data_IF_348556368575
#
_entry.id   IF_348556368575
#
_cell.length_a   1.000
_cell.length_b   1.000
_cell.length_c   1.000
_cell.angle_alpha   90.00
_cell.angle_beta   90.00
_cell.angle_gamma   90.00
#
_symmetry.space_group_name_H-M   'P 1'
#
loop_
_entity.id
_entity.type
_entity.pdbx_description
1 polymer ?
#
# COMPACT_ATOMS: atom_id res chain seq x y z
N UNK A 1 -12.56 -0.12 -24.11
CA UNK A 1 -13.35 -0.18 -23.17
C UNK A 1 -12.37 -0.80 -21.71
N UNK A 2 -11.91 -1.34 -21.18
CA UNK A 2 -11.33 -2.49 -20.01
C UNK A 2 -9.91 -0.75 -20.13
N UNK A 3 -9.47 0.03 -20.84
CA UNK A 3 -8.65 0.66 -20.99
C UNK A 3 -9.13 1.95 -20.17
N UNK A 4 -10.93 2.01 -20.23
CA UNK A 4 -10.89 3.48 -19.29
C UNK A 4 -10.99 2.92 -17.60
N UNK A 5 -10.80 1.87 -17.10
CA UNK A 5 -10.72 1.32 -15.87
C UNK A 5 -9.90 2.35 -14.81
N UNK A 6 -8.59 2.09 -14.95
CA UNK A 6 -7.83 2.58 -14.18
C UNK A 6 -7.56 4.61 -14.20
N UNK A 7 -8.54 5.11 -15.22
CA UNK A 7 -8.37 5.94 -15.28
C UNK A 7 -10.09 6.21 -14.44
N UNK A 8 -10.98 5.97 -14.46
CA UNK A 8 -11.61 6.04 -13.41
C UNK A 8 -11.62 5.80 -11.86
N UNK A 9 -10.60 4.52 -11.71
CA UNK A 9 -10.16 4.43 -10.28
C UNK A 9 -9.52 5.75 -9.78
N UNK A 10 -8.91 5.95 -10.95
CA UNK A 10 -7.91 7.25 -10.12
C UNK A 10 -8.68 8.93 -9.91
N UNK A 11 -9.93 8.63 -10.69
CA UNK A 11 -10.75 9.89 -10.29
C UNK A 11 -11.56 9.61 -9.02
N UNK A 12 -12.26 8.54 -9.09
CA UNK A 12 -12.84 7.89 -7.65
C UNK A 12 -12.22 8.51 -6.10
N UNK A 13 -11.00 8.06 -6.43
CA UNK A 13 -9.80 8.13 -5.09
C UNK A 13 -10.01 9.89 -4.95
N UNK A 14 -10.20 10.28 -5.64
CA UNK A 14 -10.03 12.49 -5.38
C UNK A 14 -11.56 12.88 -5.15
N UNK A 15 -12.71 12.00 -4.98
CA UNK A 15 -13.91 12.51 -4.64
C UNK A 15 -13.86 12.91 -3.19
N UNK A 16 -13.22 11.90 -2.43
CA UNK A 16 -13.45 12.35 -0.73
C UNK A 16 -11.85 13.42 -0.24
N UNK A 17 -11.04 14.27 -1.24
CA UNK A 17 -9.85 14.51 -0.82
C UNK A 17 -10.36 15.74 -1.10
N UNK A 18 -9.78 16.58 -0.45
CA UNK A 18 -9.42 18.31 -0.73
C UNK A 18 -8.11 18.50 -0.64
N UNK A 19 -7.19 19.33 -1.50
CA UNK A 19 -5.74 20.21 -1.03
C UNK A 19 -5.69 20.51 0.28
N UNK A 20 -6.51 21.12 0.54
CA UNK A 20 -6.36 22.31 2.10
C UNK A 20 -6.82 20.98 2.97
N UNK A 21 -7.56 19.78 3.10
CA UNK A 21 -7.51 19.13 4.41
C UNK A 21 -7.04 17.90 4.53
N UNK A 22 -6.14 17.63 3.38
CA UNK A 22 -4.84 16.76 3.40
C UNK A 22 -3.68 16.89 3.77
N UNK A 23 -3.73 18.03 3.56
CA UNK A 23 -1.88 18.76 3.79
C UNK A 23 -1.27 18.99 5.50
N UNK A 24 -2.20 18.65 6.09
CA UNK A 24 -2.25 18.93 7.94
C UNK A 24 -0.63 19.42 8.00
N UNK A 25 0.26 17.99 7.95
CA UNK A 25 1.73 18.34 7.74
C UNK A 25 2.48 19.40 7.32
N UNK A 26 2.15 19.64 5.93
CA UNK A 26 2.81 20.52 5.16
C UNK A 26 2.56 22.24 5.81
N UNK A 27 1.33 21.89 6.23
CA UNK A 27 0.64 23.28 7.05
C UNK A 27 1.48 23.67 8.23
N UNK A 28 1.65 22.37 9.16
CA UNK A 28 2.30 22.82 10.26
C UNK A 28 3.45 23.18 9.95
N UNK A 29 4.48 22.33 9.18
CA UNK A 29 5.85 22.88 9.11
C UNK A 29 6.22 24.14 8.55
N UNK A 30 5.46 24.42 7.87
CA UNK A 30 5.63 26.12 7.09
C UNK A 30 5.02 26.70 7.75
N UNK A 31 4.06 26.66 8.55
CA UNK A 31 3.17 27.68 9.65
C UNK A 31 4.40 27.91 10.81
N UNK A 32 5.04 27.12 10.93
CA UNK A 32 5.98 26.87 12.22
C UNK A 32 6.98 27.16 12.24
N UNK A 33 7.62 26.75 11.25
CA UNK A 33 8.90 26.89 10.85
C UNK A 33 9.56 28.49 9.77
N UNK A 34 8.15 28.64 9.19
CA UNK A 34 8.77 29.74 8.04
C UNK A 34 7.48 30.69 8.13
N UNK A 35 6.88 31.07 8.73
CA UNK A 35 5.58 31.58 9.23
C UNK A 35 5.15 31.97 7.90
N UNK A 36 4.79 31.56 7.24
CA UNK A 36 4.00 31.87 5.77
C UNK A 36 2.64 31.84 6.78
N UNK A 37 2.02 32.80 5.48
CA UNK A 37 0.67 33.35 5.88
C UNK A 37 -0.61 32.52 5.17
N UNK A 38 -1.32 31.83 6.07
CA UNK A 38 -2.36 31.08 5.41
C UNK A 38 -2.84 31.42 4.30
N UNK A 39 -3.28 32.37 3.63
CA UNK A 39 -3.84 32.52 2.89
C UNK A 39 -2.61 32.55 1.15
N UNK A 40 -1.14 32.49 1.51
CA UNK A 40 -0.08 32.66 0.54
C UNK A 40 -0.26 30.85 0.79
N UNK A 41 -0.25 29.86 1.74
CA UNK A 41 -0.21 28.38 1.73
C UNK A 41 -1.38 27.78 1.20
N UNK A 42 -2.74 28.47 1.54
CA UNK A 42 -3.85 28.14 1.02
C UNK A 42 -3.72 28.20 -0.88
N UNK A 43 -2.83 28.95 -1.42
CA UNK A 43 -3.16 29.23 -2.54
C UNK A 43 -1.53 28.39 -3.45
N UNK A 44 -1.02 27.96 -2.53
CA UNK A 44 -0.03 27.27 -2.61
C UNK A 44 -0.60 25.40 -3.24
N UNK A 45 -1.38 25.40 -1.85
CA UNK A 45 -1.87 23.72 -1.94
C UNK A 45 -2.95 23.75 -2.73
N UNK A 46 -3.75 24.93 -3.28
CA UNK A 46 -4.67 24.58 -3.80
C UNK A 46 -4.46 24.41 -5.99
N UNK A 47 -3.74 25.24 -6.13
CA UNK A 47 -3.27 25.28 -7.59
C UNK A 47 -1.54 24.97 -7.47
N UNK A 48 -0.27 25.35 -7.32
CA UNK A 48 0.75 25.32 -7.46
C UNK A 48 0.78 23.95 -7.29
N UNK A 49 0.84 23.15 -6.29
CA UNK A 49 1.07 21.77 -5.94
C UNK A 49 0.33 20.74 -6.99
N UNK A 50 -1.31 20.56 -6.79
CA UNK A 50 -1.82 19.97 -8.33
C UNK A 50 -1.21 20.29 -9.63
N UNK A 51 -0.79 21.69 -9.81
CA UNK A 51 -0.57 21.89 -11.18
C UNK A 51 1.24 21.20 -11.54
N UNK A 52 1.94 20.79 -10.35
CA UNK A 52 3.43 20.28 -10.69
C UNK A 52 2.62 18.78 -10.67
N UNK A 53 2.06 18.28 -10.00
CA UNK A 53 1.70 16.66 -10.01
C UNK A 53 1.00 16.54 -10.92
N UNK A 54 0.17 17.69 -12.09
CA UNK A 54 -0.26 17.43 -13.22
C UNK A 54 0.64 17.21 -14.01
N UNK A 55 2.12 17.99 -13.96
CA UNK A 55 3.07 18.03 -14.96
C UNK A 55 3.80 16.47 -15.35
N UNK A 56 4.33 16.11 -13.56
CA UNK A 56 4.47 14.62 -13.88
C UNK A 56 3.62 13.58 -14.40
N UNK A 57 2.30 13.64 -13.66
CA UNK A 57 1.59 12.86 -14.13
C UNK A 57 0.82 12.64 -15.40
N UNK A 58 0.85 13.87 -16.34
CA UNK A 58 1.04 14.11 -17.80
C UNK A 58 1.70 12.98 -18.55
N UNK A 59 2.67 13.12 -17.68
CA UNK A 59 4.12 12.35 -18.68
C UNK A 59 3.79 10.53 -18.22
N UNK A 60 3.49 10.24 -17.43
CA UNK A 60 2.95 9.34 -17.19
C UNK A 60 2.16 8.49 -17.48
N UNK A 61 0.34 9.62 -17.81
CA UNK A 61 -0.48 8.85 -18.69
C UNK A 61 -0.11 9.19 -20.19
N UNK A 62 0.52 9.83 -20.66
CA UNK A 62 0.90 9.67 -22.08
C UNK A 62 1.59 8.13 -22.38
N UNK A 63 2.57 8.04 -21.58
CA UNK A 63 3.74 6.99 -21.60
C UNK A 63 2.64 5.88 -21.42
N UNK A 64 2.24 5.64 -20.94
CA UNK A 64 1.09 4.64 -20.26
C UNK A 64 0.15 4.31 -21.57
N UNK A 65 -0.76 5.46 -21.89
CA UNK A 65 -1.70 5.13 -22.77
C UNK A 65 -1.60 5.04 -24.12
N UNK A 66 -0.12 5.29 -24.46
CA UNK A 66 0.21 4.79 -25.94
C UNK A 66 1.06 3.25 -25.67
N UNK A 67 1.86 3.27 -24.63
CA UNK A 67 2.09 1.44 -24.97
C UNK A 67 1.32 0.76 -24.58
N UNK A 68 0.11 0.59 -23.99
CA UNK A 68 -0.61 -0.19 -22.95
C UNK A 68 -2.27 -0.30 -23.61
N UNK A 69 -2.55 0.98 -23.82
CA UNK A 69 -3.65 1.33 -24.78
C UNK A 69 -4.04 1.83 -26.37
N UNK A 70 -2.94 1.75 -26.33
CA UNK A 70 -2.75 2.56 -28.32
C UNK A 70 -3.37 3.90 -28.30
N UNK A 71 -4.07 4.95 -26.78
CA UNK A 71 -4.43 6.48 -26.97
C UNK A 71 -3.71 7.08 -27.45
N UNK A 72 -4.81 7.92 -28.34
CA UNK A 72 -3.82 9.06 -29.14
C UNK A 72 -3.38 9.83 -27.74
N UNK A 73 -2.50 10.70 -27.57
CA UNK A 73 -1.91 11.28 -26.58
C UNK A 73 -2.71 12.82 -25.68
N UNK A 74 -3.26 12.95 -27.00
CA UNK A 74 -3.99 14.43 -26.92
C UNK A 74 -5.33 14.08 -26.05
N UNK A 75 -6.14 12.61 -26.06
CA UNK A 75 -6.68 12.72 -24.87
C UNK A 75 -6.58 12.16 -23.89
N UNK A 76 -5.05 11.16 -23.55
CA UNK A 76 -4.63 10.99 -22.30
C UNK A 76 -4.01 12.72 -21.55
N UNK A 77 -3.80 13.98 -22.26
CA UNK A 77 -3.59 15.19 -22.09
C UNK A 77 -4.28 15.58 -21.48
N UNK A 78 -5.41 16.02 -22.27
CA UNK A 78 -6.47 16.46 -22.01
C UNK A 78 -7.70 15.78 -20.30
N UNK A 79 -7.48 14.87 -20.32
CA UNK A 79 -7.67 14.04 -19.00
C UNK A 79 -6.77 14.21 -18.06
N UNK A 80 -5.72 14.53 -18.15
CA UNK A 80 -4.95 14.81 -16.84
C UNK A 80 -5.01 16.70 -16.80
N UNK A 81 -5.20 17.13 -17.72
CA UNK A 81 -5.39 18.91 -17.45
C UNK A 81 -6.82 18.87 -16.53
N UNK A 82 -7.98 17.84 -17.11
CA UNK A 82 -9.41 17.69 -16.69
C UNK A 82 -8.87 17.10 -14.78
N UNK A 83 -8.45 15.84 -14.53
CA UNK A 83 -7.87 16.12 -13.54
C UNK A 83 -7.49 17.11 -12.72
N UNK A 84 -6.70 17.92 -13.10
CA UNK A 84 -6.12 19.22 -12.26
C UNK A 84 -7.63 20.06 -12.10
N UNK A 85 -8.29 20.12 -12.77
CA UNK A 85 -9.15 20.88 -13.09
C UNK A 85 -10.19 20.57 -11.92
N UNK A 86 -10.47 19.26 -11.56
CA UNK A 86 -11.34 18.34 -10.89
C UNK A 86 -10.79 18.18 -9.46
N UNK A 87 -9.36 18.60 -9.28
CA UNK A 87 -8.45 18.68 -7.76
C UNK A 87 -9.12 20.01 -7.20
N UNK A 88 -8.99 20.88 -7.62
CA UNK A 88 -9.79 22.29 -7.55
C UNK A 88 -11.18 22.41 -6.92
N UNK A 89 -12.30 21.64 -8.13
CA UNK A 89 -13.33 21.98 -7.73
C UNK A 89 -13.86 21.03 -6.40
N UNK A 90 -13.59 19.84 -5.98
CA UNK A 90 -13.15 19.04 -5.15
C UNK A 90 -13.15 20.22 -3.70
N UNK A 91 -11.86 20.29 -4.07
CA UNK A 91 -11.42 21.23 -2.30
C UNK A 91 -12.10 22.38 -2.66
N UNK A 92 -13.10 23.13 -3.27
CA UNK A 92 -13.84 24.42 -3.12
C UNK A 92 -15.28 23.39 -2.68
N UNK A 93 -15.46 22.28 -3.10
CA UNK A 93 -16.70 21.54 -2.48
C UNK A 93 -16.49 21.54 -1.26
N UNK A 94 -15.81 20.65 -0.86
CA UNK A 94 -15.05 20.31 0.46
C UNK A 94 -14.72 21.21 1.88
N UNK A 95 -14.47 22.47 0.91
CA UNK A 95 -14.30 23.65 1.60
C UNK A 95 -15.49 24.16 2.37
N UNK A 96 -16.72 24.55 1.24
CA UNK A 96 -17.57 24.99 1.34
C UNK A 96 -18.68 23.85 2.67
N UNK A 97 -18.34 22.83 2.64
CA UNK A 97 -19.16 22.10 3.37
C UNK A 97 -18.35 22.40 4.82
N UNK A 98 -17.19 22.26 4.93
CA UNK A 98 -16.59 22.32 6.28
C UNK A 98 -16.49 23.57 6.83
N UNK A 99 -16.91 24.89 5.74
CA UNK A 99 -16.89 26.26 6.07
C UNK A 99 -17.62 25.94 7.39
N UNK A 100 -19.15 25.70 7.64
CA UNK A 100 -19.90 25.98 8.71
C UNK A 100 -19.55 24.84 10.20
N UNK A 101 -18.88 23.86 10.00
CA UNK A 101 -18.59 22.90 10.65
C UNK A 101 -17.67 22.76 11.56
N UNK A 102 -17.96 22.90 12.98
CA UNK A 102 -16.77 22.25 14.01
C UNK A 102 -15.63 21.72 13.62
N UNK A 103 -15.94 20.19 12.84
CA UNK A 103 -14.94 19.47 12.56
C UNK A 103 -14.87 19.05 11.10
N UNK A 104 -13.79 18.88 10.42
CA UNK A 104 -13.56 18.22 9.50
C UNK A 104 -14.64 17.10 8.82
N UNK A 105 -15.07 16.40 7.80
CA UNK A 105 -16.09 15.70 7.29
C UNK A 105 -15.40 14.68 7.48
N UNK A 106 -15.54 13.44 8.24
CA UNK A 106 -14.46 12.26 7.67
C UNK A 106 -13.72 12.26 9.14
N UNK A 107 -13.66 13.23 9.79
CA UNK A 107 -13.01 13.22 11.20
C UNK A 107 -13.27 11.85 11.80
N UNK A 108 -12.28 11.09 12.11
CA UNK A 108 -12.21 9.48 12.49
C UNK A 108 -13.45 8.88 11.85
N UNK A 109 -13.47 8.81 10.76
CA UNK A 109 -14.12 8.21 9.93
C UNK A 109 -13.52 7.53 8.64
N UNK A 110 -12.09 7.05 8.54
CA UNK A 110 -11.27 6.52 7.55
C UNK A 110 -11.88 5.91 6.84
N UNK A 111 -12.21 4.86 7.11
CA UNK A 111 -12.94 3.78 6.90
C UNK A 111 -14.12 3.54 6.14
N UNK A 112 -15.41 4.41 6.81
CA UNK A 112 -16.25 5.07 6.39
C UNK A 112 -16.45 5.60 4.44
N UNK A 113 -15.04 6.61 4.63
CA UNK A 113 -14.61 7.21 3.34
C UNK A 113 -14.12 5.99 2.60
N UNK A 114 -13.27 5.00 2.77
CA UNK A 114 -13.20 3.74 1.89
C UNK A 114 -13.85 3.64 1.37
N UNK A 115 -14.90 2.78 2.24
CA UNK A 115 -16.01 2.58 1.93
C UNK A 115 -16.50 2.86 0.83
N UNK A 116 -17.13 4.46 0.87
CA UNK A 116 -17.74 5.51 0.24
C UNK A 116 -17.34 4.91 -1.39
N UNK A 117 -15.55 5.56 -1.47
CA UNK A 117 -14.44 5.60 -2.26
C UNK A 117 -15.07 4.13 -3.17
N UNK A 118 -14.92 2.83 -2.67
CA UNK A 118 -15.08 1.49 -2.91
C UNK A 118 -16.45 1.84 -4.02
N UNK A 119 -17.31 2.03 -3.03
CA UNK A 119 -18.59 1.54 -3.21
C UNK A 119 -18.68 2.65 -5.05
N UNK A 120 -18.67 4.04 -5.05
CA UNK A 120 -18.60 4.82 -5.99
C UNK A 120 -17.77 4.61 -7.48
N UNK A 121 -16.31 3.75 -6.77
CA UNK A 121 -15.48 3.20 -7.51
C UNK A 121 -16.33 1.91 -8.67
N UNK A 122 -16.73 1.35 -7.62
CA UNK A 122 -17.72 -0.07 -8.29
C UNK A 122 -18.75 0.48 -9.30
N UNK A 123 -20.10 1.63 -8.89
CA UNK A 123 -20.79 1.98 -9.51
C UNK A 123 -20.36 2.57 -11.08
N UNK A 124 -19.25 3.34 -10.64
CA UNK A 124 -18.94 4.11 -11.57
C UNK A 124 -18.27 3.28 -13.09
N UNK A 125 -17.24 2.25 -12.64
CA UNK A 125 -17.31 0.95 -13.65
C UNK A 125 -18.41 0.12 -13.87
N UNK A 126 -19.12 0.09 -13.12
CA UNK A 126 -20.35 -0.73 -14.01
C UNK A 126 -20.60 0.23 -14.87
N UNK A 127 -20.92 1.04 -14.67
CA UNK A 127 -21.79 1.96 -15.29
C UNK A 127 -21.14 2.56 -16.60
N UNK A 128 -19.48 2.56 -16.83
CA UNK A 128 -18.60 2.28 -17.94
C UNK A 128 -18.58 1.29 -18.84
N UNK A 129 -18.69 -0.06 -18.37
CA UNK A 129 -18.81 -1.06 -18.83
C UNK A 129 -20.48 -1.58 -19.52
N UNK A 130 -21.22 -0.75 -18.63
CA UNK A 130 -22.95 -0.83 -19.46
C UNK A 130 -22.84 -0.06 -20.82
N UNK A 131 -22.50 0.99 -20.40
CA UNK A 131 -22.42 1.85 -21.56
C UNK A 131 -21.62 2.39 -22.64
N UNK A 132 -20.71 1.29 -22.65
CA UNK A 132 -19.72 0.97 -23.44
C UNK A 132 -18.58 2.27 -23.91
N UNK A 133 -18.48 2.91 -23.08
CA UNK A 133 -18.02 4.49 -23.06
C UNK A 133 -16.70 4.21 -23.59
N UNK A 134 -16.05 5.02 -24.49
CA UNK A 134 -14.67 5.02 -25.42
C UNK A 134 -13.96 6.53 -24.68
N UNK A 135 -12.68 5.91 -24.47
CA UNK A 135 -11.40 7.20 -23.38
C UNK A 135 -11.71 8.28 -24.18
N UNK A 136 -12.26 8.14 -25.75
CA UNK A 136 -12.48 9.60 -26.42
C UNK A 136 -13.35 10.47 -25.64
N UNK A 137 -14.47 9.93 -25.62
CA UNK A 137 -15.83 10.29 -25.03
C UNK A 137 -15.62 11.09 -23.32
N UNK A 138 -15.12 9.73 -22.68
CA UNK A 138 -14.52 9.74 -21.73
C UNK A 138 -13.67 11.89 -21.32
N UNK A 139 -12.92 11.60 -22.03
CA UNK A 139 -11.54 12.61 -22.02
C UNK A 139 -12.45 14.12 -21.81
N UNK A 140 -12.60 13.86 -23.29
CA UNK A 140 -13.44 15.59 -23.71
C UNK A 140 -14.62 15.67 -22.78
N UNK A 141 -15.77 14.53 -22.47
CA UNK A 141 -16.99 15.01 -21.05
C UNK A 141 -16.50 15.46 -19.93
N UNK A 142 -15.23 14.75 -19.69
CA UNK A 142 -14.93 15.05 -17.86
C UNK A 142 -13.93 16.48 -18.17
N UNK A 143 -13.34 16.91 -19.36
CA UNK A 143 -12.99 18.14 -20.04
C UNK A 143 -13.17 19.52 -19.61
N UNK A 144 -14.67 19.31 -20.42
CA UNK A 144 -15.34 20.18 -20.72
C UNK A 144 -16.35 20.34 -19.09
N UNK A 145 -17.04 19.56 -19.16
CA UNK A 145 -17.45 19.73 -17.35
C UNK A 145 -16.44 19.77 -16.37
N UNK A 146 -15.32 19.84 -16.19
CA UNK A 146 -14.13 20.09 -15.19
C UNK A 146 -13.60 21.45 -15.24
N UNK A 147 -14.00 21.92 -16.52
CA UNK A 147 -13.51 23.24 -16.87
C UNK A 147 -14.54 24.24 -16.41
N UNK A 148 -15.64 23.97 -16.85
CA UNK A 148 -17.21 25.06 -16.24
C UNK A 148 -16.98 24.97 -15.40
N UNK A 149 -16.94 24.05 -14.06
CA UNK A 149 -17.05 23.84 -12.40
C UNK A 149 -15.35 24.53 -12.18
N UNK A 150 -14.83 24.71 -13.03
CA UNK A 150 -13.87 25.12 -12.29
C UNK A 150 -13.60 27.15 -12.52
N UNK A 151 -14.36 27.16 -13.47
CA UNK A 151 -14.00 29.17 -13.77
C UNK A 151 -14.97 29.11 -12.02
N UNK A 152 -16.06 28.63 -12.06
CA UNK A 152 -17.22 28.85 -10.48
C UNK A 152 -16.30 28.07 -9.01
N UNK A 153 -15.20 27.41 -9.49
CA UNK A 153 -14.66 27.33 -8.31
C UNK A 153 -13.53 28.20 -7.99
N UNK A 154 -13.03 28.48 -8.99
CA UNK A 154 -12.11 30.12 -9.03
C UNK A 154 -12.68 31.18 -8.43
N UNK A 155 -13.36 31.69 -8.98
CA UNK A 155 -14.58 32.73 -8.35
C UNK A 155 -15.13 32.71 -6.84
N UNK A 156 -15.47 31.66 -6.61
CA UNK A 156 -15.63 31.04 -4.97
C UNK A 156 -14.44 31.21 -4.18
N UNK A 157 -13.02 30.85 -4.45
CA UNK A 157 -11.96 30.93 -3.91
C UNK A 157 -11.53 32.62 -4.09
N UNK A 158 -11.71 33.02 -4.89
CA UNK A 158 -10.74 34.67 -4.70
C UNK A 158 -11.87 35.56 -3.84
N UNK A 159 -13.42 34.95 -3.40
CA UNK A 159 -14.10 35.67 -2.69
C UNK A 159 -13.79 35.36 -0.72
N UNK A 160 -13.16 33.99 -1.03
CA UNK A 160 -13.30 32.99 0.73
C UNK A 160 -12.55 34.25 1.15
N UNK A 161 -12.35 34.13 2.92
CA UNK A 161 -11.91 34.79 3.58
C UNK A 161 -11.77 33.62 4.86
N UNK A 162 -11.88 32.22 4.76
CA UNK A 162 -11.65 31.50 5.79
C UNK A 162 -10.57 30.16 5.51
N UNK A 163 -9.98 30.57 5.29
CA UNK A 163 -8.47 29.87 5.23
C UNK A 163 -7.93 29.74 6.22
N UNK A 164 -7.85 30.58 7.85
CA UNK A 164 -7.25 30.85 8.39
C UNK A 164 -8.34 29.45 9.07
N UNK A 165 -9.36 29.33 9.73
CA UNK A 165 -10.08 28.26 9.98
C UNK A 165 -9.97 26.91 9.58
N UNK A 166 -9.87 26.85 8.31
CA UNK A 166 -9.34 25.81 7.51
C UNK A 166 -8.24 25.03 8.19
N UNK A 167 -7.65 25.75 8.15
CA UNK A 167 -5.76 25.33 7.95
C UNK A 167 -5.59 25.16 9.51
N UNK A 168 -6.36 26.07 10.39
CA UNK A 168 -5.92 25.45 11.73
C UNK A 168 -6.92 24.27 12.44
N UNK A 169 -7.98 23.60 11.50
CA UNK A 169 -8.91 22.57 11.64
C UNK A 169 -7.71 21.67 11.27
N UNK A 170 -7.62 21.68 10.06
CA UNK A 170 -6.01 20.90 8.99
C UNK A 170 -4.81 20.47 9.92
N UNK A 171 -4.68 21.41 10.49
CA UNK A 171 -3.12 21.02 11.31
C UNK A 171 -3.61 20.06 12.57
N UNK A 172 -4.84 20.81 13.72
CA UNK A 172 -5.28 20.14 14.42
C UNK A 172 -5.87 18.04 13.98
N UNK A 173 -6.32 18.18 12.91
CA UNK A 173 -6.48 16.91 12.99
C UNK A 173 -5.54 16.09 12.48
N UNK A 174 -4.30 16.85 11.57
CA UNK A 174 -3.44 15.97 11.73
C UNK A 174 -2.56 15.75 12.87
N UNK A 175 -2.18 17.07 13.68
CA UNK A 175 -1.61 16.20 15.38
C UNK A 175 -2.44 15.22 16.11
N UNK A 176 -3.72 15.38 16.01
CA UNK A 176 -4.72 14.20 16.73
C UNK A 176 -4.31 13.13 16.10
N UNK A 177 -4.23 12.56 14.64
CA UNK A 177 -3.69 11.61 13.75
C UNK A 177 -2.53 10.93 13.72
N UNK A 178 -1.50 11.72 14.34
CA UNK A 178 -0.08 11.46 14.63
C UNK A 178 -0.07 11.03 15.77
N UNK A 179 -0.71 11.79 17.18
CA UNK A 179 -0.84 11.47 18.62
C UNK A 179 -1.61 9.83 18.26
N UNK A 180 -2.66 9.48 17.43
CA UNK A 180 -3.21 8.66 17.55
C UNK A 180 -1.96 7.35 17.28
N UNK A 181 -1.69 7.27 15.84
CA UNK A 181 -0.88 6.41 15.08
C UNK A 181 0.90 6.10 16.37
N UNK A 182 1.40 7.63 17.33
CA UNK A 182 2.08 6.77 17.75
C UNK A 182 1.10 5.81 19.17
N UNK A 183 0.44 6.30 19.70
CA UNK A 183 -0.28 5.49 20.90
C UNK A 183 -0.34 4.42 20.09
N UNK A 184 -0.94 3.91 18.81
CA UNK A 184 -1.07 2.41 18.27
C UNK A 184 0.31 1.86 17.85
N UNK A 185 0.98 2.69 18.06
CA UNK A 185 2.94 2.34 17.51
C UNK A 185 3.32 1.50 18.89
N UNK A 186 2.98 2.38 19.61
CA UNK A 186 4.13 2.43 20.92
C UNK A 186 3.17 0.83 21.83
N UNK A 187 1.67 0.80 21.18
CA UNK A 187 0.68 -0.30 21.84
C UNK A 187 1.30 -1.79 21.55
N UNK A 188 1.70 -1.65 20.02
CA UNK A 188 2.30 -3.06 19.40
C UNK A 188 3.67 -3.19 19.97
N UNK A 189 4.33 -2.45 20.76
CA UNK A 189 5.09 -2.67 21.06
C UNK A 189 5.42 -3.43 22.47
N UNK A 190 4.31 -2.49 23.51
CA UNK A 190 4.23 -2.50 24.50
C UNK A 190 3.56 -3.92 24.97
N UNK A 191 4.83 -4.52 25.98
CA UNK A 191 4.09 -6.13 26.35
C UNK A 191 3.53 -5.50 27.58
N UNK A 192 2.45 -5.77 27.59
CA UNK A 192 1.34 -5.98 29.17
C UNK A 192 1.75 -7.45 29.27
N UNK A 193 1.37 -7.11 31.38
CA UNK A 193 1.72 -8.59 32.35
C UNK A 193 1.04 -9.64 31.91
N UNK A 194 -0.14 -9.41 31.39
CA UNK A 194 -0.92 -10.89 30.42
C UNK A 194 -0.04 -11.17 29.52
N UNK A 195 0.61 -10.77 28.82
CA UNK A 195 1.39 -11.41 27.63
C UNK A 195 2.81 -11.98 28.60
N UNK A 196 3.12 -11.80 29.68
CA UNK A 196 4.26 -12.65 30.28
C UNK A 196 3.09 -13.91 31.08
N UNK A 197 3.87 -14.89 30.28
CA UNK A 197 2.90 -16.47 31.31
C UNK A 197 4.88 -16.88 31.78
N UNK A 198 5.00 -16.63 32.95
CA UNK A 198 6.11 -16.94 34.05
C UNK A 198 5.99 -18.70 33.89
N UNK A 199 4.82 -19.33 33.47
CA UNK A 199 4.97 -20.59 34.08
C UNK A 199 5.55 -21.55 32.55
N UNK A 200 6.09 -20.92 31.75
CA UNK A 200 6.16 -21.48 30.06
C UNK A 200 7.37 -21.79 29.96
N UNK A 201 8.33 -22.75 30.50
CA UNK A 201 9.77 -22.97 29.65
C UNK A 201 9.54 -23.19 28.46
N UNK A 202 10.19 -21.58 28.36
CA UNK A 202 10.92 -20.95 27.08
C UNK A 202 12.17 -22.23 26.23
N UNK A 203 12.32 -23.25 24.70
CA UNK A 203 12.77 -24.15 24.71
C UNK A 203 14.13 -22.99 23.77
N UNK A 204 15.66 -23.36 23.72
CA UNK A 204 16.53 -22.99 23.02
C UNK A 204 17.41 -22.30 23.82
N UNK A 205 18.49 -21.94 23.03
CA UNK A 205 19.88 -21.46 23.75
C UNK A 205 20.43 -20.05 22.98
N UNK A 206 21.18 -18.79 23.42
CA UNK A 206 21.61 -18.23 22.93
C UNK A 206 20.25 -17.20 22.08
N UNK A 207 20.65 -17.06 20.56
CA UNK A 207 19.84 -16.44 19.88
C UNK A 207 18.38 -16.91 19.73
N UNK A 208 18.34 -18.10 19.59
CA UNK A 208 16.94 -19.35 19.05
C UNK A 208 16.04 -19.06 20.47
N UNK A 209 16.63 -18.90 21.60
CA UNK A 209 15.82 -18.06 23.21
C UNK A 209 15.58 -16.89 22.64
N UNK A 210 16.17 -16.10 22.70
CA UNK A 210 16.13 -14.32 22.17
C UNK A 210 14.85 -14.57 21.24
N UNK A 211 15.25 -14.93 19.64
CA UNK A 211 13.87 -15.03 18.76
C UNK A 211 12.65 -16.20 19.54
N UNK A 212 12.51 -17.08 20.19
CA UNK A 212 11.59 -17.69 20.94
C UNK A 212 11.22 -17.12 22.05
N UNK A 213 11.35 -16.18 22.73
CA UNK A 213 10.87 -15.42 23.53
C UNK A 213 10.18 -14.12 23.13
N UNK A 214 11.01 -13.39 22.32
CA UNK A 214 10.08 -12.25 21.52
C UNK A 214 8.80 -12.71 20.88
N UNK A 215 8.87 -13.73 20.12
CA UNK A 215 7.66 -14.51 19.63
C UNK A 215 6.55 -14.92 20.15
N UNK A 216 6.68 -15.14 21.64
CA UNK A 216 5.87 -15.82 22.44
C UNK A 216 5.75 -14.51 23.07
N UNK A 217 6.36 -13.51 23.71
CA UNK A 217 5.84 -12.45 24.12
C UNK A 217 4.59 -11.26 23.53
N UNK A 218 5.19 -11.64 21.90
CA UNK A 218 4.32 -10.44 20.99
C UNK A 218 3.25 -11.36 20.48
N UNK A 219 2.86 -13.07 20.41
CA UNK A 219 2.24 -13.61 19.85
C UNK A 219 0.83 -12.89 19.51
N UNK A 220 0.18 -12.17 20.61
CA UNK A 220 -1.02 -11.88 20.22
C UNK A 220 -0.96 -10.59 19.56
N UNK A 221 0.04 -9.52 19.59
CA UNK A 221 -0.05 -8.93 18.32
C UNK A 221 0.54 -8.99 17.10
N UNK A 222 1.02 -10.21 16.89
CA UNK A 222 1.06 -10.53 16.00
C UNK A 222 0.11 -11.13 14.94
N UNK A 223 -0.37 -12.14 15.82
CA UNK A 223 -1.70 -13.10 15.14
C UNK A 223 -3.00 -12.64 15.06
N UNK A 224 -3.15 -11.61 16.13
CA UNK A 224 -4.53 -11.01 15.96
C UNK A 224 -4.78 -10.11 14.61
N UNK A 225 -3.69 -9.13 14.18
CA UNK A 225 -3.97 -8.29 12.95
C UNK A 225 -3.78 -9.55 11.51
N UNK A 226 -2.51 -10.57 11.52
CA UNK A 226 -2.56 -11.36 10.90
C UNK A 226 -4.49 -11.74 10.68
N UNK A 227 -4.98 -12.41 11.61
CA UNK A 227 -5.91 -13.23 11.50
C UNK A 227 -7.08 -12.33 10.76
N UNK A 228 -7.01 -10.71 11.50
CA UNK A 228 -8.21 -10.24 10.76
C UNK A 228 -7.59 -9.58 8.98
N UNK A 229 -6.72 -9.54 9.19
CA UNK A 229 -6.26 -9.82 7.11
C UNK A 229 -6.43 -10.59 6.87
N UNK A 230 -6.28 -11.61 7.15
CA UNK A 230 -6.76 -13.41 6.47
C UNK A 230 -8.17 -13.41 5.94
N UNK A 231 -8.63 -13.26 7.23
CA UNK A 231 -10.36 -13.29 7.35
C UNK A 231 -11.17 -12.35 6.36
N UNK A 232 -10.69 -10.75 6.29
CA UNK A 232 -10.66 -9.74 5.40
C UNK A 232 -10.83 -10.38 3.93
N UNK A 233 -9.47 -11.17 3.54
CA UNK A 233 -9.32 -11.78 2.70
C UNK A 233 -10.22 -13.03 1.93
N UNK A 234 -10.00 -13.81 2.64
CA UNK A 234 -11.46 -14.74 2.57
C UNK A 234 -12.92 -14.41 2.28
N UNK A 235 -13.68 -13.40 2.97
CA UNK A 235 -14.76 -12.64 2.94
C UNK A 235 -14.70 -12.57 1.50
N UNK A 236 -13.82 -11.60 0.85
CA UNK A 236 -13.59 -10.87 -0.44
C UNK A 236 -13.55 -12.14 -1.23
N UNK A 237 -12.83 -12.82 -0.88
CA UNK A 237 -11.94 -13.91 -1.88
C UNK A 237 -13.45 -15.14 -2.22
N UNK A 238 -14.43 -15.33 -1.38
CA UNK A 238 -15.21 -15.72 -1.20
C UNK A 238 -16.62 -15.13 -1.98
N UNK A 239 -16.69 -13.83 -1.88
CA UNK A 239 -17.46 -13.07 -2.31
C UNK A 239 -17.27 -13.04 -3.99
N UNK A 240 -15.92 -12.79 -4.17
CA UNK A 240 -15.52 -12.42 -5.10
C UNK A 240 -15.88 -13.92 -6.18
N UNK A 241 -15.85 -15.42 -5.71
CA UNK A 241 -16.41 -16.11 -5.97
C UNK A 241 -17.67 -16.75 -6.16
N UNK A 242 -18.35 -16.15 -5.69
CA UNK A 242 -19.60 -16.65 -5.79
C UNK A 242 -20.33 -15.37 -7.06
N UNK A 243 -19.86 -14.21 -6.90
CA UNK A 243 -20.28 -13.14 -7.87
C UNK A 243 -19.70 -13.83 -9.46
N UNK A 244 -18.13 -14.65 -9.30
CA UNK A 244 -17.79 -14.10 -11.01
C UNK A 244 -18.44 -15.61 -11.24
N UNK A 245 -18.86 -16.61 -10.16
CA UNK A 245 -19.70 -18.20 -10.52
C UNK A 245 -20.89 -17.88 -11.20
N UNK A 246 -21.73 -16.60 -10.64
CA UNK A 246 -23.25 -16.34 -11.53
C UNK A 246 -23.17 -15.75 -12.66
N UNK A 247 -22.12 -14.95 -12.97
CA UNK A 247 -21.84 -14.46 -14.02
C UNK A 247 -20.83 -15.44 -15.24
N UNK A 248 -21.80 -15.29 -16.49
CA UNK A 248 -21.23 -15.88 -18.10
C UNK A 248 -19.89 -15.34 -18.64
N UNK A 249 -19.13 -15.31 -17.45
CA UNK A 249 -17.45 -15.27 -18.28
C UNK A 249 -16.80 -16.51 -18.52
N UNK A 250 -16.17 -16.49 -18.96
CA UNK A 250 -14.98 -17.63 -19.82
C UNK A 250 -14.03 -17.73 -18.81
N UNK A 251 -13.77 -19.13 -18.20
CA UNK A 251 -13.44 -19.66 -17.54
C UNK A 251 -12.12 -19.57 -17.53
N UNK A 252 -11.59 -19.78 -18.69
CA UNK A 252 -10.15 -19.32 -18.73
C UNK A 252 -9.84 -18.43 -18.30
N UNK A 253 -10.28 -17.14 -18.73
CA UNK A 253 -10.02 -15.41 -18.28
C UNK A 253 -9.80 -15.33 -16.97
N UNK A 254 -10.85 -15.60 -16.15
CA UNK A 254 -10.71 -15.49 -14.73
C UNK A 254 -9.60 -16.39 -13.91
N UNK A 255 -9.16 -17.30 -14.23
CA UNK A 255 -7.94 -18.11 -14.38
C UNK A 255 -6.90 -17.18 -14.17
N UNK A 256 -6.78 -16.68 -15.04
CA UNK A 256 -5.63 -15.76 -15.91
C UNK A 256 -5.29 -14.83 -14.76
N UNK A 257 -6.32 -13.95 -14.80
CA UNK A 257 -6.72 -12.52 -13.39
C UNK A 257 -6.49 -12.71 -12.05
N UNK A 258 -6.58 -14.50 -11.76
CA UNK A 258 -6.08 -14.45 -10.50
C UNK A 258 -4.71 -14.80 -10.30
N UNK A 259 -4.04 -15.97 -11.49
CA UNK A 259 -2.48 -16.10 -11.12
C UNK A 259 -2.17 -14.34 -11.27
N UNK A 260 -2.31 -13.67 -12.33
CA UNK A 260 -1.60 -12.19 -12.22
C UNK A 260 -1.42 -11.67 -10.68
N UNK A 261 -2.74 -11.81 -10.21
CA UNK A 261 -3.16 -11.06 -8.87
C UNK A 261 -1.87 -11.50 -7.48
N UNK A 262 -1.92 -12.96 -7.66
CA UNK A 262 -1.14 -13.61 -6.75
C UNK A 262 -0.24 -12.14 -6.04
N UNK A 263 0.96 -11.83 -7.18
CA UNK A 263 2.13 -11.13 -6.26
C UNK A 263 1.34 -9.82 -5.55
N UNK A 264 0.36 -9.62 -6.23
CA UNK A 264 -0.31 -8.32 -5.57
C UNK A 264 -0.85 -8.69 -3.98
N UNK A 265 -2.01 -9.85 -4.18
CA UNK A 265 -2.15 -10.13 -3.20
C UNK A 265 -1.25 -10.58 -2.05
N UNK A 266 -0.70 -11.33 -2.57
CA UNK A 266 1.28 -11.27 -1.61
C UNK A 266 1.61 -10.46 -1.02
N UNK A 267 1.58 -9.21 -1.54
CA UNK A 267 2.35 -7.83 -0.93
C UNK A 267 1.36 -7.66 -0.30
N UNK A 268 0.25 -7.46 -0.44
CA UNK A 268 -0.51 -6.81 0.71
C UNK A 268 -0.55 -8.20 2.17
N UNK A 269 -0.93 -9.00 1.64
CA UNK A 269 -0.79 -10.19 3.08
C UNK A 269 0.03 -10.32 3.85
N UNK A 270 1.16 -10.03 3.04
CA UNK A 270 2.63 -10.58 3.79
C UNK A 270 3.18 -9.48 4.35
N UNK A 271 2.86 -8.07 4.29
CA UNK A 271 3.26 -6.97 4.25
C UNK A 271 3.52 -6.55 5.74
N UNK A 272 4.84 -6.69 6.28
CA UNK A 272 4.53 -7.31 8.42
C UNK A 272 5.45 -5.77 8.14
N UNK A 273 5.39 -4.49 8.44
CA UNK A 273 6.27 -3.14 8.68
C UNK A 273 6.46 -3.58 10.45
N UNK A 274 4.71 -3.93 11.20
CA UNK A 274 5.16 -3.44 12.77
C UNK A 274 5.98 -4.18 13.88
N UNK A 275 6.50 -5.76 12.55
CA UNK A 275 7.30 -6.50 13.46
C UNK A 275 7.94 -6.45 13.35
N UNK A 276 8.61 -5.88 12.42
CA UNK A 276 10.62 -4.91 12.08
C UNK A 276 10.62 -4.11 13.26
N UNK A 277 9.71 -3.25 13.56
CA UNK A 277 9.54 -1.88 14.65
C UNK A 277 9.48 -2.73 15.92
N UNK A 278 8.52 -3.94 16.02
CA UNK A 278 8.86 -4.28 17.44
C UNK A 278 9.96 -5.40 17.25
N UNK A 279 11.16 -5.93 16.51
CA UNK A 279 12.40 -6.37 16.21
C UNK A 279 12.91 -5.54 17.09
N UNK A 280 13.02 -4.10 16.67
CA UNK A 280 13.96 -3.08 16.55
C UNK A 280 14.19 -2.18 17.89
N UNK A 281 12.47 -2.28 18.70
CA UNK A 281 12.52 -1.46 19.96
C UNK A 281 12.59 -2.22 21.23
N UNK A 282 11.98 -3.64 20.85
CA UNK A 282 12.20 -4.61 22.13
C UNK A 282 13.36 -5.81 21.77
N UNK A 283 14.30 -5.67 21.06
CA UNK A 283 15.63 -6.41 20.94
C UNK A 283 16.46 -5.81 20.24
N UNK A 284 16.78 -5.07 19.02
CA UNK A 284 17.75 -4.72 18.07
C UNK A 284 18.17 -3.45 19.31
N UNK A 285 17.64 -3.06 19.51
CA UNK A 285 18.01 -1.29 19.76
C UNK A 285 19.05 -1.56 21.02
N UNK A 286 18.77 -2.41 22.49
CA UNK A 286 20.20 -2.60 23.31
C UNK A 286 21.02 -3.67 22.92
N UNK A 287 20.81 -4.42 21.67
CA UNK A 287 22.08 -5.18 21.04
C UNK A 287 22.90 -4.85 20.44
N UNK A 288 22.65 -3.86 19.53
CA UNK A 288 23.37 -3.28 18.65
C UNK A 288 24.55 -2.31 18.79
N UNK A 289 24.43 -2.51 20.56
CA UNK A 289 25.66 -1.74 21.41
C UNK A 289 26.87 -3.04 21.34
N UNK A 290 26.81 -3.97 21.52
CA UNK A 290 27.52 -4.99 21.14
C UNK A 290 27.70 -5.38 20.15
N UNK A 291 29.41 -5.74 20.09
CA UNK A 291 30.41 -6.27 18.53
C UNK A 291 29.84 -7.86 18.56
N UNK A 292 29.56 -8.31 19.32
CA UNK A 292 29.64 -9.77 19.29
C UNK A 292 27.96 -9.98 18.06
N UNK A 293 27.36 -9.18 18.58
CA UNK A 293 25.61 -9.43 17.70
C UNK A 293 25.84 -8.59 16.45
N UNK A 294 26.91 -7.42 15.91
CA UNK A 294 27.05 -7.31 14.42
C UNK A 294 27.98 -7.97 13.70
N UNK A 295 28.35 -9.29 14.34
CA UNK A 295 29.08 -10.47 13.62
C UNK A 295 28.31 -10.79 12.53
N UNK A 296 28.94 -10.92 10.99
CA UNK A 296 28.23 -11.45 10.08
C UNK A 296 27.57 -13.09 10.27
N UNK A 297 27.78 -13.72 11.06
CA UNK A 297 27.85 -15.15 11.26
C UNK A 297 26.32 -15.42 12.25
N UNK A 298 26.48 -14.14 12.55
CA UNK A 298 25.50 -13.68 14.49
C UNK A 298 24.24 -13.70 13.60
N UNK A 299 24.34 -11.98 13.00
CA UNK A 299 23.55 -11.60 12.04
C UNK A 299 22.66 -12.37 10.99
N UNK A 300 23.62 -13.12 10.28
CA UNK A 300 22.93 -14.19 9.43
C UNK A 300 21.95 -15.30 10.19
N UNK A 301 22.82 -15.80 11.13
CA UNK A 301 21.76 -16.61 12.04
C UNK A 301 20.69 -15.82 12.79
N UNK A 302 20.57 -14.95 13.03
CA UNK A 302 19.38 -14.05 13.38
C UNK A 302 18.45 -13.79 12.32
N UNK A 303 19.21 -13.57 11.21
CA UNK A 303 17.76 -13.52 10.22
C UNK A 303 17.14 -14.51 10.04
N UNK A 304 17.75 -15.73 9.47
CA UNK A 304 17.00 -17.58 9.10
C UNK A 304 16.42 -17.40 10.01
N UNK A 305 16.78 -17.15 11.98
CA UNK A 305 15.60 -17.54 12.82
C UNK A 305 14.66 -16.81 12.58
N UNK A 306 14.18 -15.17 12.50
CA UNK A 306 12.95 -14.68 12.11
C UNK A 306 12.49 -14.97 11.11
N UNK A 307 13.54 -15.14 10.00
CA UNK A 307 12.39 -16.06 9.06
C UNK A 307 12.09 -16.68 9.28
N UNK A 308 12.32 -18.19 9.50
CA UNK A 308 11.36 -19.00 10.03
C UNK A 308 10.32 -18.49 10.95
N UNK A 309 9.97 -17.60 12.17
CA UNK A 309 9.25 -17.59 12.78
C UNK A 309 8.56 -16.77 11.76
N UNK A 310 8.80 -15.86 11.44
CA UNK A 310 7.91 -14.88 10.63
C UNK A 310 6.99 -15.50 9.49
N UNK A 311 7.53 -16.61 8.89
CA UNK A 311 7.05 -17.40 8.16
C UNK A 311 5.81 -18.88 8.38
N UNK A 312 6.42 -18.93 9.53
CA UNK A 312 5.13 -19.97 10.24
C UNK A 312 3.85 -19.13 10.70
N UNK A 313 4.58 -17.77 10.97
CA UNK A 313 3.09 -16.83 10.88
C UNK A 313 2.75 -16.30 9.79
N UNK A 314 2.86 -16.37 8.05
CA UNK A 314 2.57 -16.08 6.99
C UNK A 314 1.81 -17.38 6.41
N UNK A 315 1.79 -18.87 7.13
CA UNK A 315 1.24 -19.61 6.92
C UNK A 315 0.01 -19.69 6.66
N UNK A 316 -1.00 -18.74 8.06
CA UNK A 316 -2.33 -18.67 7.98
C UNK A 316 -2.80 -18.36 6.77
N UNK A 317 -2.06 -16.71 6.41
CA UNK A 317 -2.56 -15.98 4.83
C UNK A 317 -2.09 -16.88 3.73
N UNK A 318 -1.29 -17.84 3.81
CA UNK A 318 -1.23 -18.58 2.42
C UNK A 318 -1.75 -19.43 2.56
N UNK A 319 -2.43 -20.04 3.39
CA UNK A 319 -3.35 -21.52 3.56
C UNK A 319 -4.76 -20.75 3.19
N UNK A 320 -5.33 -19.46 3.41
CA UNK A 320 -6.59 -18.98 2.63
C UNK A 320 -6.34 -18.87 1.25
N UNK A 321 -4.85 -18.09 0.76
CA UNK A 321 -4.60 -18.24 -0.38
C UNK A 321 -4.78 -19.44 -1.71
N UNK A 322 -4.37 -20.58 -0.81
CA UNK A 322 -4.53 -22.16 -1.25
C UNK A 322 -6.32 -22.37 -1.82
N UNK A 323 -6.96 -21.91 -0.36
CA UNK A 323 -8.16 -22.56 -0.36
C UNK A 323 -8.84 -21.53 -1.53
N UNK A 324 -8.78 -20.17 -1.60
CA UNK A 324 -9.14 -19.51 -2.44
C UNK A 324 -8.79 -20.19 -4.06
N UNK A 325 -7.43 -20.08 -4.23
CA UNK A 325 -7.34 -20.40 -5.38
C UNK A 325 -7.62 -21.87 -6.03
N UNK A 326 -7.57 -23.06 -5.19
CA UNK A 326 -8.18 -24.28 -5.51
C UNK A 326 -9.50 -24.30 -5.75
N UNK A 327 -10.35 -23.44 -4.72
CA UNK A 327 -12.02 -23.21 -4.95
C UNK A 327 -11.99 -22.62 -6.56
N UNK A 328 -11.50 -21.81 -7.27
CA UNK A 328 -11.32 -21.27 -8.45
C UNK A 328 -11.10 -22.25 -9.67
N UNK A 329 -9.97 -22.67 -8.88
CA UNK A 329 -9.32 -23.71 -9.68
C UNK A 329 -10.20 -24.79 -10.53
N UNK A 330 -10.80 -25.40 -9.57
CA UNK A 330 -11.72 -26.75 -9.22
C UNK A 330 -12.86 -25.63 -10.02
N UNK A 331 -13.32 -24.98 -9.91
CA UNK A 331 -14.69 -24.50 -10.69
C UNK A 331 -14.74 -24.11 -12.04
N UNK A 332 -13.31 -23.56 -12.50
CA UNK A 332 -13.46 -22.69 -13.91
C UNK A 332 -12.27 -24.03 -14.92
N UNK A 333 -11.44 -24.27 -14.41
CA UNK A 333 -10.48 -25.30 -15.27
C UNK A 333 -11.37 -26.83 -15.35
N UNK A 334 -11.27 -26.85 -16.72
CA UNK A 334 -11.65 -28.83 -16.83
C UNK A 334 -10.31 -29.47 -16.06
N UNK A 335 -10.83 -30.75 -15.92
CA UNK A 335 -9.96 -32.06 -15.52
C UNK A 335 -8.78 -31.88 -16.19
N UNK A 336 -8.38 -31.82 -17.54
CA UNK A 336 -7.51 -31.73 -18.28
C UNK A 336 -6.59 -30.86 -18.02
N UNK A 337 -6.75 -29.45 -17.73
CA UNK A 337 -6.37 -28.14 -17.54
C UNK A 337 -6.31 -28.01 -15.92
N UNK A 338 -6.17 -29.19 -15.00
CA UNK A 338 -6.29 -28.92 -14.09
C UNK A 338 -4.59 -28.99 -13.56
N UNK A 339 -3.66 -28.33 -13.22
CA UNK A 339 -2.41 -28.53 -12.93
C UNK A 339 -2.30 -27.82 -12.12
N UNK A 340 -2.36 -28.02 -10.65
CA UNK A 340 -2.62 -27.09 -8.89
C UNK A 340 -0.94 -27.15 -8.74
N UNK A 341 -0.03 -28.10 -9.41
CA UNK A 341 1.74 -28.27 -9.06
C UNK A 341 2.13 -27.12 -9.30
N UNK A 342 2.40 -26.64 -9.90
CA UNK A 342 2.75 -24.96 -10.66
C UNK A 342 2.57 -24.00 -9.72
N UNK A 343 1.03 -23.09 -9.62
CA UNK A 343 0.61 -22.28 -9.01
C UNK A 343 0.44 -22.51 -7.05
N UNK A 344 0.39 -23.76 -6.82
CA UNK A 344 0.79 -23.93 -5.05
C UNK A 344 2.37 -23.66 -5.00
N UNK A 345 3.12 -24.25 -5.81
CA UNK A 345 4.65 -24.20 -5.52
C UNK A 345 4.79 -22.12 -5.55
N UNK A 346 4.27 -21.23 -6.80
CA UNK A 346 3.98 -20.21 -6.78
C UNK A 346 3.92 -19.10 -5.77
N UNK A 347 2.93 -19.88 -5.12
CA UNK A 347 2.02 -19.20 -3.64
C UNK A 347 3.07 -19.49 -3.00
N UNK A 348 3.60 -20.36 -2.55
CA UNK A 348 4.96 -20.65 -1.67
C UNK A 348 5.89 -19.91 -1.41
N UNK A 349 6.52 -19.79 -3.19
CA UNK A 349 7.68 -18.79 -3.35
C UNK A 349 7.23 -17.54 -2.76
N UNK A 350 6.19 -16.60 -3.19
CA UNK A 350 5.50 -15.59 -2.72
C UNK A 350 5.60 -15.52 -1.52
N UNK A 351 5.09 -16.24 -0.60
CA UNK A 351 5.00 -16.08 0.43
C UNK A 351 6.23 -16.12 1.36
N UNK A 352 7.46 -16.77 1.07
CA UNK A 352 8.67 -16.98 1.38
C UNK A 352 8.99 -15.23 0.64
N UNK A 353 9.31 -15.00 -0.58
CA UNK A 353 10.05 -13.83 -1.20
C UNK A 353 9.36 -12.60 -0.05
N UNK A 354 8.15 -12.34 -0.16
CA UNK A 354 7.23 -11.37 1.02
C UNK A 354 7.53 -11.58 2.07
N UNK A 355 7.59 -12.19 2.75
CA UNK A 355 8.61 -12.40 4.17
C UNK A 355 10.41 -11.83 4.33
N UNK A 356 10.98 -12.38 3.26
CA UNK A 356 11.93 -11.98 3.25
C UNK A 356 12.75 -10.68 2.92
N UNK A 357 11.71 -10.33 1.78
CA UNK A 357 12.18 -8.84 2.05
C UNK A 357 12.19 -7.91 2.83
N UNK A 358 10.95 -7.59 3.69
CA UNK A 358 11.32 -6.62 4.67
C UNK A 358 12.31 -6.72 5.80
N UNK A 359 12.40 -8.44 5.90
CA UNK A 359 13.69 -8.64 6.62
C UNK A 359 14.74 -8.20 6.11
N UNK A 360 15.29 -8.42 4.90
CA UNK A 360 16.11 -8.09 3.94
C UNK A 360 16.62 -6.20 4.13
N UNK A 361 15.35 -5.79 4.30
CA UNK A 361 15.59 -4.36 4.05
C UNK A 361 15.85 -4.01 5.63
N UNK A 362 15.57 -4.38 6.49
CA UNK A 362 15.44 -4.14 7.90
C UNK A 362 17.26 -4.12 8.22
N UNK A 363 17.61 -5.52 7.50
CA UNK A 363 19.13 -5.87 8.16
C UNK A 363 19.89 -5.07 7.16
N UNK A 364 19.88 -4.62 6.18
CA UNK A 364 20.66 -3.77 4.99
C UNK A 364 20.23 -2.46 5.15
N UNK A 365 19.22 -1.60 5.13
CA UNK A 365 19.06 -0.11 5.52
C UNK A 365 18.63 0.32 7.20
N UNK A 366 18.57 -0.71 7.74
CA UNK A 366 18.41 -0.50 9.49
C UNK A 366 17.10 1.20 8.94
N UNK A 367 16.18 0.86 9.18
CA UNK A 367 15.27 2.41 8.80
C UNK A 367 15.08 2.99 9.86
N UNK A 368 14.97 2.62 10.74
CA UNK A 368 14.84 3.39 12.73
C UNK A 368 15.75 4.07 13.07
N UNK A 369 15.32 5.13 13.94
CA UNK A 369 16.54 5.77 14.89
C UNK A 369 16.52 5.57 15.99
N UNK A 370 17.28 6.22 17.08
CA UNK A 370 17.01 6.02 18.33
C UNK A 370 15.62 5.58 19.09
N UNK A 371 15.20 6.29 18.68
CA UNK A 371 13.54 6.89 19.05
C UNK A 371 12.71 5.43 18.66
N UNK A 372 12.96 4.45 17.54
CA UNK A 372 12.43 3.36 16.84
C UNK A 372 11.72 3.99 15.89
N UNK A 373 11.43 5.35 15.67
CA UNK A 373 10.80 6.00 14.36
C UNK A 373 11.68 5.72 12.42
N UNK A 374 10.86 5.61 11.66
CA UNK A 374 11.25 4.74 10.33
C UNK A 374 11.57 6.72 9.83
N UNK A 375 12.51 6.74 9.71
CA UNK A 375 13.04 8.12 8.80
C UNK A 375 14.25 7.64 7.44
N UNK A 376 14.29 6.52 7.11
CA UNK A 376 15.16 6.24 5.93
C UNK A 376 14.30 6.17 4.71
N UNK A 377 14.78 7.99 4.07
CA UNK A 377 14.30 7.91 2.76
C UNK A 377 13.99 6.79 1.79
N UNK A 378 15.65 6.34 1.92
CA UNK A 378 15.72 5.12 0.57
C UNK A 378 15.10 4.11 0.89
N UNK A 379 14.43 3.43 2.31
CA UNK A 379 13.18 2.38 2.48
C UNK A 379 12.11 3.29 1.35
N UNK A 380 11.58 4.28 1.96
CA UNK A 380 10.56 4.87 0.89
C UNK A 380 10.04 5.07 -0.21
N UNK A 381 11.36 4.97 -1.32
CA UNK A 381 11.54 4.81 -2.35
C UNK A 381 11.77 3.77 -2.94
N UNK A 382 11.88 2.77 -2.12
CA UNK A 382 12.67 1.36 -2.50
C UNK A 382 11.32 0.94 -2.39
N UNK A 383 10.44 1.41 -1.59
CA UNK A 383 9.01 0.29 -0.98
C UNK A 383 7.99 1.06 -2.18
N UNK A 384 7.93 2.18 -2.49
CA UNK A 384 7.77 3.03 -3.95
C UNK A 384 7.69 2.67 -5.10
N UNK A 385 9.03 1.86 -5.57
CA UNK A 385 9.23 1.33 -6.79
C UNK A 385 8.63 0.12 -6.54
N UNK A 386 9.13 -0.86 -5.71
CA UNK A 386 8.57 -2.36 -5.46
C UNK A 386 6.63 -2.16 -5.84
N UNK A 387 6.30 -1.59 -5.44
CA UNK A 387 4.97 -1.07 -5.10
C UNK A 387 4.63 -0.59 -6.78
N UNK A 388 4.92 -0.11 -7.60
CA UNK A 388 4.93 0.11 -8.82
C UNK A 388 5.35 -1.01 -9.65
N UNK A 389 6.62 -1.78 -9.64
CA UNK A 389 6.72 -3.31 -10.06
C UNK A 389 5.57 -4.31 -9.73
N UNK A 390 5.52 -4.00 -8.49
CA UNK A 390 4.23 -5.46 -8.29
C UNK A 390 2.72 -5.19 -8.63
N UNK A 391 2.12 -3.65 -8.79
CA UNK A 391 0.77 -3.63 -9.51
C UNK A 391 0.81 -3.21 -10.75
N UNK A 392 1.78 -2.64 -11.20
CA UNK A 392 1.93 -2.23 -12.79
C UNK A 392 2.74 -3.35 -13.58
N UNK A 393 3.85 -3.30 -13.07
CA UNK A 393 4.97 -4.18 -14.03
C UNK A 393 4.51 -5.11 -14.42
N UNK A 394 4.52 -6.00 -13.10
CA UNK A 394 4.17 -7.89 -13.27
C UNK A 394 2.71 -8.23 -13.82
N UNK A 395 1.80 -7.29 -13.86
CA UNK A 395 0.70 -7.20 -14.26
C UNK A 395 0.94 -7.47 -16.20
N UNK A 396 1.01 -6.42 -16.45
CA UNK A 396 1.77 -5.89 -17.89
C UNK A 396 2.71 -7.35 -18.39
N UNK A 397 3.81 -7.55 -17.70
CA UNK A 397 4.54 -8.59 -18.14
C UNK A 397 3.60 -10.02 -18.56
N UNK A 398 3.04 -10.47 -17.75
CA UNK A 398 2.03 -11.10 -17.58
C UNK A 398 1.05 -11.64 -18.56
N UNK A 399 0.47 -10.34 -18.79
CA UNK A 399 -0.46 -10.06 -20.00
C UNK A 399 0.71 -10.73 -21.41
N UNK A 400 1.93 -9.72 -21.13
CA UNK A 400 2.51 -10.28 -22.71
C UNK A 400 3.05 -11.59 -22.82
N UNK A 401 3.64 -12.28 -21.75
CA UNK A 401 4.11 -13.44 -21.88
C UNK A 401 3.59 -15.15 -21.44
N UNK A 402 1.88 -14.86 -21.04
CA UNK A 402 1.34 -15.66 -20.77
C UNK A 402 1.53 -16.12 -19.44
N UNK A 403 0.51 -17.00 -18.98
CA UNK A 403 0.47 -17.15 -17.31
C UNK A 403 1.22 -18.14 -16.92
N UNK A 404 1.70 -19.68 -17.85
CA UNK A 404 2.72 -20.56 -16.80
C UNK A 404 4.08 -19.86 -17.43
N UNK A 405 4.69 -19.06 -18.41
CA UNK A 405 5.89 -18.48 -18.20
C UNK A 405 5.89 -17.51 -17.65
N UNK A 406 4.87 -16.17 -17.40
CA UNK A 406 5.07 -15.21 -16.10
C UNK A 406 5.36 -15.83 -14.69
N UNK A 407 5.13 -17.30 -14.23
CA UNK A 407 5.21 -17.88 -13.28
C UNK A 407 6.20 -18.31 -12.86
N UNK A 408 6.69 -18.92 -13.78
CA UNK A 408 8.25 -19.81 -14.34
C UNK A 408 9.65 -18.52 -13.91
N UNK A 409 8.73 -17.54 -14.32
CA UNK A 409 10.32 -16.50 -14.68
C UNK A 409 10.24 -15.60 -13.23
N UNK A 410 9.12 -15.57 -12.72
CA UNK A 410 8.80 -14.88 -11.29
C UNK A 410 9.41 -15.34 -10.29
N UNK A 411 9.36 -16.97 -10.49
CA UNK A 411 9.46 -18.10 -9.59
C UNK A 411 11.27 -18.26 -9.79
N UNK A 412 11.44 -18.04 -10.47
CA UNK A 412 13.42 -17.98 -11.21
C UNK A 412 13.90 -16.82 -10.05
N UNK A 413 13.14 -15.29 -10.57
CA UNK A 413 13.61 -14.71 -9.61
C UNK A 413 13.63 -14.12 -8.59
N UNK A 414 12.62 -14.83 -7.84
CA UNK A 414 12.34 -14.96 -6.03
C UNK A 414 13.04 -15.72 -5.20
N UNK A 415 13.83 -17.45 -6.33
CA UNK A 415 14.69 -18.28 -5.54
C UNK A 415 16.23 -17.33 -5.60
N UNK A 416 16.47 -16.71 -6.60
CA UNK A 416 17.43 -15.91 -7.07
C UNK A 416 17.66 -14.92 -5.83
N UNK A 417 16.81 -14.28 -6.19
CA UNK A 417 16.62 -13.24 -4.85
C UNK A 417 16.56 -14.05 -3.20
N UNK A 418 15.91 -14.76 -2.81
CA UNK A 418 16.72 -15.23 -1.63
C UNK A 418 17.82 -15.67 -1.31
N UNK A 419 18.96 -16.02 -2.19
CA UNK A 419 20.13 -16.68 -2.42
C UNK A 419 21.25 -15.23 -2.32
N UNK A 420 20.67 -14.25 -3.05
CA UNK A 420 21.00 -12.85 -3.33
C UNK A 420 21.16 -11.90 -1.81
N UNK A 421 19.70 -12.12 -1.36
CA UNK A 421 19.77 -11.21 0.35
C UNK A 421 20.22 -12.17 1.19
N UNK A 422 20.55 -13.50 1.66
CA UNK A 422 21.71 -14.04 2.68
C UNK A 422 23.16 -13.16 2.49
N UNK A 423 23.50 -13.90 0.86
CA UNK A 423 24.65 -13.07 0.38
C UNK A 423 24.81 -11.57 1.11
N UNK A 424 23.66 -10.45 0.29
CA UNK A 424 24.16 -9.39 0.71
C UNK A 424 23.89 -9.09 2.33
N UNK A 425 23.08 -9.92 3.27
CA UNK A 425 23.18 -9.96 4.60
C UNK A 425 24.37 -10.16 5.15
N UNK A 426 25.01 -11.35 4.99
CA UNK A 426 26.33 -11.92 5.26
C UNK A 426 27.52 -10.61 5.10
N UNK A 427 27.41 -10.15 4.33
CA UNK A 427 28.61 -9.42 3.84
C UNK A 427 28.08 -7.43 3.80
N UNK A 428 27.10 -7.20 4.11
CA UNK A 428 27.31 -5.52 4.09
C UNK A 428 26.12 -5.36 5.58
N UNK A 429 25.48 -6.23 6.53
CA UNK A 429 24.63 -5.92 7.39
C UNK A 429 25.51 -5.76 8.51
N UNK A 430 26.76 -6.79 8.75
CA UNK A 430 27.78 -5.86 10.01
C UNK A 430 28.28 -4.32 9.80
N UNK A 431 28.09 -3.75 8.58
CA UNK A 431 28.60 -2.30 8.26
C UNK A 431 27.37 -1.64 8.64
N UNK A 432 26.23 -1.89 8.16
CA UNK A 432 25.08 -1.10 7.85
C UNK A 432 24.33 -1.37 9.11
N UNK A 433 23.48 -2.52 9.87
CA UNK A 433 23.18 -2.45 10.49
C UNK A 433 23.21 -1.78 12.18
N UNK A 434 23.84 -0.60 12.31
CA UNK A 434 23.96 0.14 13.14
C UNK A 434 22.96 1.07 13.89
N UNK A 435 22.61 1.41 14.90
CA UNK A 435 22.25 2.77 15.54
C UNK A 435 22.61 4.04 14.71
N UNK A 436 21.68 4.46 14.19
CA UNK A 436 21.88 5.88 13.44
C UNK A 436 21.33 6.90 14.48
N UNK A 437 22.22 7.40 14.53
CA UNK A 437 22.56 8.90 15.52
C UNK A 437 21.48 9.98 14.73
#
# INVERSE_FOLDING_TARGET
MLTCVPFIFYISNMISSSNLTENGNSFSDLSKNFNFYPNDLAHIFLYLEPFLIFIGRTLGFVIFGKMYADINPIYTFLFSLAIYFYSVNMSAFWTKINEKRQKLIFENREFLQIIIILLINLLISLLVLVIKLDFKVLSLGFFTINTILFVFSRKYFKNFKGYDKIIEKTIKRYNLAVKESKDIQDSVVKIENKDINKKEKIKGEGFDYLNNLFFKRHKRHLLKPTLIKTGIFLIIGFGGFFLVSSLTIKSKEVYKILIYAIPIISYILFKQDKILMAFYKNCDSSLLYYNFYREDKNLLKMFWLRFNSVFKLMSIPMGAMFIIYIGFATKFLTKTDLNLSLPIFYIVLNAMFFTILPLFQYYIIQPFDKEGKQKSVVLVLMNMFLYYIFVFGFPALAIKIGEIKFMLIISIFMVLFVGLASFLIYKFAPKTFKIKQ
#
